data_IF_156314485900
#
_entry.id   IF_156314485900
#
_cell.length_a   1.000
_cell.length_b   1.000
_cell.length_c   1.000
_cell.angle_alpha   90.00
_cell.angle_beta   90.00
_cell.angle_gamma   90.00
#
_symmetry.space_group_name_H-M   'P 1'
#
loop_
_entity.id
_entity.type
_entity.pdbx_description
1 polymer ?
#
# COMPACT_ATOMS: atom_id res chain seq x y z
N UNK A 1 -9.01 -6.97 55.81
CA UNK A 1 -8.74 -7.20 55.57
C UNK A 1 -8.41 -7.23 53.80
N UNK A 2 -8.46 -6.44 53.85
CA UNK A 2 -8.27 -6.21 53.03
C UNK A 2 -7.72 -6.40 51.91
N UNK A 3 -7.30 -5.96 51.43
CA UNK A 3 -7.12 -5.97 50.87
C UNK A 3 -6.70 -6.82 49.86
N UNK A 4 -6.49 -6.72 49.56
CA UNK A 4 -6.29 -6.87 49.43
C UNK A 4 -6.49 -6.65 47.39
N UNK A 5 -6.63 -6.76 47.84
CA UNK A 5 -6.88 -6.12 46.75
C UNK A 5 -6.58 -5.84 45.97
N UNK A 6 -6.01 -5.34 45.49
CA UNK A 6 -4.70 -5.01 44.59
C UNK A 6 -4.47 -5.82 43.73
N UNK A 7 -4.56 -7.19 44.58
CA UNK A 7 -4.15 -7.38 43.11
C UNK A 7 -4.35 -7.51 41.84
N UNK A 8 -5.40 -6.76 41.84
CA UNK A 8 -5.57 -6.83 40.74
C UNK A 8 -5.04 -6.53 39.85
N UNK A 9 -4.34 -5.01 40.57
CA UNK A 9 -3.55 -4.97 39.56
C UNK A 9 -2.88 -5.51 38.87
N UNK A 10 -2.39 -5.84 38.79
CA UNK A 10 -1.40 -7.13 37.88
C UNK A 10 -2.08 -7.11 37.00
N UNK A 11 -2.98 -6.98 36.69
CA UNK A 11 -3.89 -7.24 35.66
C UNK A 11 -2.76 -6.45 34.46
N UNK A 12 -3.04 -5.70 35.11
CA UNK A 12 -2.68 -4.55 33.94
C UNK A 12 -1.93 -4.47 32.75
N UNK A 13 -1.12 -5.57 33.69
CA UNK A 13 0.20 -5.41 33.10
C UNK A 13 0.03 -5.76 31.85
N UNK A 14 -0.20 -6.89 32.08
CA UNK A 14 -0.96 -7.03 30.95
C UNK A 14 -0.59 -7.18 29.97
N UNK A 15 -1.18 -6.22 29.47
CA UNK A 15 -1.70 -5.32 28.73
C UNK A 15 -1.00 -5.10 28.46
N UNK A 16 0.03 -4.54 28.72
CA UNK A 16 0.88 -3.76 28.31
C UNK A 16 1.87 -4.96 27.20
N UNK A 17 1.60 -6.01 27.93
CA UNK A 17 2.24 -6.45 27.02
C UNK A 17 2.40 -6.49 25.83
N UNK A 18 1.05 -7.08 25.22
CA UNK A 18 0.74 -7.32 24.32
C UNK A 18 0.67 -6.14 23.15
N UNK A 19 1.05 -5.25 23.72
CA UNK A 19 0.96 -4.14 22.86
C UNK A 19 2.43 -4.37 22.07
N UNK A 20 3.14 -5.24 22.55
CA UNK A 20 4.08 -5.47 21.69
C UNK A 20 3.90 -5.88 20.52
N UNK A 21 3.07 -6.71 20.15
CA UNK A 21 3.03 -7.61 19.20
C UNK A 21 2.79 -6.41 17.72
N UNK A 22 2.36 -5.75 17.75
CA UNK A 22 2.37 -4.74 16.61
C UNK A 22 3.43 -4.25 16.05
N UNK A 23 4.12 -3.86 16.82
CA UNK A 23 5.26 -3.60 17.06
C UNK A 23 6.02 -4.54 15.50
N UNK A 24 5.78 -5.55 15.59
CA UNK A 24 6.42 -6.36 14.42
C UNK A 24 5.93 -6.11 12.80
N UNK A 25 5.02 -5.53 12.96
CA UNK A 25 4.45 -5.14 11.84
C UNK A 25 5.91 -3.95 11.07
N UNK A 26 6.29 -4.54 9.73
CA UNK A 26 7.03 -3.62 8.98
C UNK A 26 6.76 -2.40 8.95
N UNK A 27 7.62 -1.54 9.38
CA UNK A 27 7.15 -0.07 8.23
C UNK A 27 7.50 0.17 7.02
N UNK A 28 6.42 0.55 6.83
CA UNK A 28 5.58 0.97 5.21
C UNK A 28 6.28 1.95 4.60
N UNK A 29 7.56 2.88 3.96
CA UNK A 29 7.54 3.90 4.11
C UNK A 29 6.51 4.63 2.58
N UNK A 30 6.36 5.61 1.63
CA UNK A 30 5.41 6.08 0.97
C UNK A 30 6.07 6.00 -0.02
N UNK A 31 5.77 5.93 -1.09
CA UNK A 31 6.73 5.67 -2.41
C UNK A 31 6.20 6.93 -3.21
N UNK A 32 4.46 7.05 -2.78
CA UNK A 32 4.12 7.60 -3.70
C UNK A 32 2.45 7.88 -3.23
N UNK A 33 1.92 9.19 -3.14
CA UNK A 33 0.76 9.39 -2.31
C UNK A 33 -0.32 10.34 -3.37
N UNK A 34 -1.22 10.04 -3.85
CA UNK A 34 -2.29 10.31 -4.81
C UNK A 34 -3.37 10.21 -5.16
N UNK A 35 -3.73 11.45 -4.91
CA UNK A 35 -5.59 11.87 -4.35
C UNK A 35 -6.15 12.19 -5.52
N UNK A 36 -7.73 11.25 -5.72
CA UNK A 36 -8.29 11.65 -6.88
C UNK A 36 -9.76 12.12 -5.60
N UNK A 37 -10.88 12.51 -6.76
CA UNK A 37 -11.74 13.18 -5.59
C UNK A 37 -12.64 12.36 -4.79
N UNK A 38 -12.62 10.80 -4.69
CA UNK A 38 -12.99 10.23 -3.60
C UNK A 38 -11.91 9.43 -2.92
N UNK A 39 -10.83 9.18 -3.50
CA UNK A 39 -9.61 8.27 -3.17
C UNK A 39 -8.58 8.70 -2.73
N UNK A 40 -7.67 8.25 -1.37
CA UNK A 40 -6.50 8.77 -1.92
C UNK A 40 -5.77 7.49 -1.59
N UNK A 41 -4.73 6.96 -2.78
CA UNK A 41 -4.52 6.06 -3.21
C UNK A 41 -3.20 6.22 -2.56
N UNK A 42 -2.25 5.20 -1.76
CA UNK A 42 -1.21 5.20 -1.93
C UNK A 42 0.13 3.77 -1.95
N UNK A 43 0.86 4.30 -2.59
CA UNK A 43 1.96 3.09 -2.71
C UNK A 43 2.84 2.79 -2.00
N UNK A 44 3.31 1.96 -1.36
CA UNK A 44 4.33 1.93 -0.19
C UNK A 44 5.00 0.87 -0.29
N UNK A 45 6.20 0.87 0.38
CA UNK A 45 7.33 -0.26 0.50
C UNK A 45 8.08 -0.37 1.24
N UNK A 46 9.21 -1.01 1.52
CA UNK A 46 10.08 -1.40 3.08
C UNK A 46 11.12 -0.37 2.84
N UNK A 47 11.66 0.45 1.38
CA UNK A 47 12.51 1.02 1.58
C UNK A 47 11.82 2.37 1.13
N UNK A 48 10.39 2.19 0.65
CA UNK A 48 9.88 3.60 0.00
C UNK A 48 10.86 3.94 -1.59
N UNK A 49 11.14 3.38 -2.04
CA UNK A 49 11.37 3.34 -3.38
C UNK A 49 11.45 1.97 -4.18
N UNK A 50 11.32 2.32 -5.32
CA UNK A 50 11.36 1.09 -6.40
C UNK A 50 12.74 0.98 -7.12
N UNK A 51 13.25 -0.33 -7.61
CA UNK A 51 14.34 -0.29 -8.12
C UNK A 51 14.70 -1.77 -8.94
N UNK A 52 15.30 -1.44 -10.25
CA UNK A 52 15.47 -2.59 -11.52
C UNK A 52 15.37 -4.30 -10.36
N UNK A 53 14.70 -4.86 -10.94
CA UNK A 53 14.25 -6.26 -10.32
C UNK A 53 12.96 -6.19 -9.78
N UNK A 54 13.04 -7.36 -9.21
CA UNK A 54 11.59 -7.86 -8.29
C UNK A 54 11.31 -6.79 -7.29
N UNK A 55 10.60 -6.41 -7.01
CA UNK A 55 10.09 -5.20 -6.20
C UNK A 55 8.83 -5.57 -5.52
N UNK A 56 8.38 -5.50 -3.97
CA UNK A 56 7.34 -5.83 -3.23
C UNK A 56 6.57 -4.43 -2.73
N UNK A 57 5.71 -4.08 -3.25
CA UNK A 57 5.37 -3.19 -2.30
C UNK A 57 3.54 -3.17 -1.82
N UNK A 58 2.92 -2.61 -1.40
CA UNK A 58 1.44 -2.57 -0.48
C UNK A 58 0.78 -1.18 -1.30
N UNK A 59 0.00 -1.29 -2.06
CA UNK A 59 -1.27 -0.65 -2.58
C UNK A 59 -2.53 0.06 -1.27
N UNK A 60 -2.90 1.27 -1.34
CA UNK A 60 -3.33 1.19 0.14
C UNK A 60 -4.34 2.28 -0.15
N UNK A 61 -6.09 2.28 -0.27
CA UNK A 61 -7.05 3.00 -0.37
C UNK A 61 -7.67 3.57 0.21
N UNK A 62 -8.01 4.68 0.45
CA UNK A 62 -9.01 4.95 1.70
C UNK A 62 -9.16 6.40 1.11
N UNK A 63 -10.67 6.17 2.14
CA UNK A 63 -12.21 7.25 1.64
C UNK A 63 -11.49 8.54 1.75
N UNK A 64 -11.93 9.77 1.21
CA UNK A 64 -11.06 11.15 1.11
C UNK A 64 -12.11 12.20 2.41
N UNK A 65 -13.33 11.16 2.72
CA UNK A 65 -14.23 11.71 3.34
C UNK A 65 -13.96 11.50 5.12
N UNK A 66 -13.51 9.97 5.13
CA UNK A 66 -13.17 9.99 6.50
C UNK A 66 -11.83 8.92 6.90
N UNK A 67 -10.82 8.92 5.83
CA UNK A 67 -9.60 8.45 6.11
C UNK A 67 -9.58 7.23 6.40
N UNK A 68 -10.72 5.86 5.86
CA UNK A 68 -11.03 4.84 6.35
C UNK A 68 -10.67 3.79 5.06
N UNK A 69 -10.03 3.24 5.31
CA UNK A 69 -9.87 1.95 4.18
C UNK A 69 -10.86 2.04 3.44
N UNK A 70 -11.29 1.92 2.06
CA UNK A 70 -11.92 1.88 1.43
C UNK A 70 -12.11 0.67 0.19
N UNK A 71 -13.20 -0.52 0.43
CA UNK A 71 -12.94 -1.48 -0.90
C UNK A 71 -13.33 -1.30 -2.25
N UNK A 72 -12.09 -0.76 -3.30
CA UNK A 72 -12.51 -0.54 -4.33
C UNK A 72 -12.40 -1.70 -5.54
N UNK A 73 -12.64 -3.58 -4.59
CA UNK A 73 -12.54 -4.52 -5.82
C UNK A 73 -11.68 -4.93 -6.40
N UNK A 74 -11.98 -5.06 -7.14
CA UNK A 74 -10.66 -5.27 -8.35
C UNK A 74 -9.53 -4.45 -8.47
N UNK A 75 -8.93 -4.75 -8.26
CA UNK A 75 -7.56 -3.50 -8.57
C UNK A 75 -6.67 -4.22 -9.53
N UNK A 76 -5.98 -3.25 -10.95
CA UNK A 76 -4.23 -3.55 -11.23
C UNK A 76 -3.63 -2.10 -11.04
N UNK A 77 -2.34 -2.83 -11.60
CA UNK A 77 -1.74 -1.91 -11.87
C UNK A 77 -0.27 -1.95 -12.25
N UNK A 78 -0.10 -0.88 -13.37
CA UNK A 78 1.00 -1.14 -14.48
C UNK A 78 1.88 -0.09 -14.67
N UNK A 79 3.11 -0.53 -14.80
CA UNK A 79 4.39 1.08 -15.05
C UNK A 79 4.74 0.97 -16.52
N UNK A 80 4.74 2.06 -17.13
CA UNK A 80 5.38 2.33 -18.29
C UNK A 80 6.20 3.38 -18.70
N UNK A 81 7.37 2.90 -19.64
CA UNK A 81 8.19 3.44 -19.77
C UNK A 81 7.74 4.24 -21.32
N UNK A 82 7.97 5.58 -21.53
CA UNK A 82 8.18 6.01 -23.12
C UNK A 82 9.17 5.83 -23.44
N UNK A 83 9.56 5.48 -24.89
CA UNK A 83 10.89 4.92 -25.60
C UNK A 83 10.71 5.96 -26.38
N UNK A 84 10.97 6.83 -26.63
CA UNK A 84 10.80 7.51 -27.96
C UNK A 84 10.93 6.85 -28.89
N UNK A 85 10.38 6.76 -30.30
CA UNK A 85 10.30 6.04 -31.45
C UNK A 85 10.21 4.81 -31.72
N UNK A 86 9.55 4.13 -29.94
CA UNK A 86 9.28 2.80 -30.12
C UNK A 86 8.30 2.55 -29.28
N UNK A 87 7.41 1.06 -29.31
CA UNK A 87 6.24 1.17 -28.36
C UNK A 87 6.80 1.37 -27.07
N UNK A 88 5.96 1.70 -25.99
CA UNK A 88 6.46 2.05 -24.82
C UNK A 88 6.18 0.28 -23.78
N UNK A 89 7.70 0.23 -22.94
CA UNK A 89 7.52 -0.66 -22.19
C UNK A 89 6.63 -0.95 -21.39
N UNK A 90 5.91 -1.84 -21.09
CA UNK A 90 4.99 -1.96 -20.14
C UNK A 90 5.10 -3.49 -18.81
N UNK A 91 5.05 -2.76 -17.80
CA UNK A 91 5.24 -3.97 -16.81
C UNK A 91 3.88 -4.25 -15.67
N UNK A 92 3.38 -5.52 -15.46
CA UNK A 92 2.61 -5.48 -14.65
C UNK A 92 2.77 -5.76 -13.60
N UNK A 93 1.79 -5.55 -12.38
CA UNK A 93 1.93 -5.78 -11.48
C UNK A 93 1.03 -6.61 -10.85
N UNK A 94 1.62 -8.44 -10.32
CA UNK A 94 0.31 -9.21 -9.47
C UNK A 94 -0.01 -8.64 -8.18
N UNK A 95 -1.31 -8.85 -8.23
CA UNK A 95 -2.09 -7.74 -6.65
C UNK A 95 -3.05 -8.95 -5.89
N UNK A 96 -3.10 -9.04 -5.02
CA UNK A 96 -3.36 -9.92 -4.29
C UNK A 96 -4.40 -9.38 -3.08
N UNK A 97 -5.36 -9.38 -2.38
CA UNK A 97 -5.75 -8.39 -1.11
C UNK A 97 -5.04 -9.04 0.08
N UNK A 98 -5.30 -8.04 0.73
CA UNK A 98 -4.15 -7.77 2.00
C UNK A 98 -4.99 -7.15 3.34
N UNK A 99 -6.43 -7.33 3.56
CA UNK A 99 -6.95 -6.46 4.26
C UNK A 99 -7.77 -5.25 3.45
N UNK A 100 -8.55 -4.89 4.24
CA UNK A 100 -9.88 -3.98 3.79
C UNK A 100 -8.98 -2.44 2.86
N UNK A 101 -9.22 -2.60 1.73
CA UNK A 101 -8.50 -1.37 0.95
C UNK A 101 -7.10 -1.67 0.90
N UNK A 102 -6.61 -2.87 1.29
CA UNK A 102 -5.30 -2.54 0.95
C UNK A 102 -4.89 -4.29 0.18
N UNK A 103 -3.87 -4.11 -0.61
CA UNK A 103 -3.27 -4.99 -1.92
C UNK A 103 -1.77 -4.93 -1.26
N UNK A 104 -1.21 -6.36 -1.53
CA UNK A 104 0.03 -6.59 -1.99
C UNK A 104 0.58 -6.68 -3.08
N UNK A 105 1.50 -6.30 -3.24
CA UNK A 105 1.68 -6.65 -4.82
C UNK A 105 3.43 -6.71 -5.21
N UNK A 106 3.52 -7.03 -6.58
CA UNK A 106 5.12 -7.40 -6.70
C UNK A 106 5.06 -7.48 -8.56
N UNK A 107 6.36 -6.29 -8.68
CA UNK A 107 6.71 -5.83 -10.12
C UNK A 107 7.82 -6.08 -10.14
N UNK A 108 8.47 -5.90 -11.43
CA UNK A 108 9.62 -6.01 -11.80
C UNK A 108 9.96 -5.03 -12.89
N UNK A 109 10.98 -4.83 -12.93
CA UNK A 109 11.84 -3.93 -13.84
C UNK A 109 12.70 -4.15 -14.32
N UNK A 110 13.04 -3.97 -15.51
CA UNK A 110 14.65 -4.43 -16.26
C UNK A 110 15.41 -3.67 -16.18
N UNK A 111 15.49 -2.08 -15.81
CA UNK A 111 16.56 -1.34 -15.55
C UNK A 111 15.97 0.20 -14.42
N UNK A 112 16.80 1.36 -14.46
CA UNK A 112 16.02 2.25 -14.06
C UNK A 112 15.19 3.36 -14.42
N UNK A 113 14.62 4.54 -14.67
CA UNK A 113 14.10 5.33 -14.87
C UNK A 113 13.04 5.59 -14.42
N UNK A 114 12.66 6.43 -14.87
CA UNK A 114 10.78 7.26 -14.30
C UNK A 114 9.77 6.17 -15.11
N UNK A 115 8.77 6.09 -13.98
CA UNK A 115 7.56 4.74 -14.64
C UNK A 115 6.56 5.53 -14.65
N UNK A 116 5.49 5.54 -15.70
CA UNK A 116 4.23 6.00 -15.30
C UNK A 116 3.30 5.16 -14.69
N UNK A 117 2.55 4.73 -13.82
CA UNK A 117 1.90 3.83 -13.09
C UNK A 117 0.97 4.42 -13.20
N UNK A 118 0.15 3.54 -13.97
CA UNK A 118 -1.68 3.41 -14.03
C UNK A 118 -1.88 2.48 -12.89
N UNK A 119 -2.90 2.95 -12.00
CA UNK A 119 -3.64 2.05 -10.85
C UNK A 119 -5.11 2.55 -11.54
N UNK A 120 -6.10 0.74 -11.65
CA UNK A 120 -7.53 0.77 -11.72
C UNK A 120 -8.14 -0.06 -10.78
N UNK A 121 -9.36 0.73 -10.39
CA UNK A 121 -9.73 -0.54 -9.89
C UNK A 121 -11.54 -0.57 -10.23
N UNK A 122 -12.16 -1.82 -10.07
CA UNK A 122 -13.32 -2.04 -10.47
C UNK A 122 -14.18 -2.39 -9.25
N UNK A 123 -15.06 -2.13 -8.49
CA UNK A 123 -15.89 -2.52 -7.78
C UNK A 123 -16.90 -1.99 -7.44
N UNK A 124 -17.85 -2.55 -6.00
CA UNK A 124 -19.50 -2.21 -5.44
C UNK A 124 -19.11 -0.72 -6.14
N UNK A 125 -17.85 0.07 -5.43
CA UNK A 125 -18.77 1.63 -5.20
C UNK A 125 -18.08 2.09 -7.04
N UNK A 126 -18.13 1.59 -7.69
CA UNK A 126 -17.61 2.01 -8.81
C UNK A 126 -16.30 1.46 -9.67
N UNK A 127 -15.92 1.89 -10.88
CA UNK A 127 -15.18 2.37 -11.42
C UNK A 127 -13.88 3.72 -11.22
N UNK A 128 -12.84 3.58 -11.44
CA UNK A 128 -11.94 4.36 -11.44
C UNK A 128 -10.86 4.29 -11.91
N UNK A 129 -9.56 5.36 -11.92
CA UNK A 129 -8.17 5.10 -12.08
C UNK A 129 -7.44 6.12 -11.79
N UNK A 130 -6.29 6.03 -11.54
CA UNK A 130 -5.48 7.30 -11.52
C UNK A 130 -3.76 7.01 -12.07
N UNK A 131 -3.31 7.75 -11.96
CA UNK A 131 -1.91 7.49 -13.09
C UNK A 131 -1.39 8.99 -12.45
N UNK A 132 0.53 8.25 -11.79
CA UNK A 132 0.78 9.13 -11.27
C UNK A 132 2.64 8.49 -12.17
N UNK A 133 3.57 8.96 -11.59
CA UNK A 133 5.24 8.80 -11.99
C UNK A 133 5.79 8.65 -10.75
N UNK A 134 6.42 7.62 -10.64
CA UNK A 134 7.70 6.65 -10.07
C UNK A 134 9.13 7.04 -10.27
N UNK A 135 9.68 7.03 -9.87
CA UNK A 135 11.16 6.64 -10.31
C UNK A 135 12.07 6.06 -9.69
N UNK A 136 12.41 4.58 -11.04
CA UNK A 136 12.77 3.74 -10.46
C UNK A 136 14.69 3.79 -10.27
N UNK A 137 14.81 3.42 -9.31
CA UNK A 137 16.27 3.86 -9.01
C UNK A 137 17.20 2.62 -8.38
#
# INVERSE_FOLDING_TARGET
MMRVSWQSLAVFVVLAAWVAGPATAAELKPIKTQKTRELNVRLLSESGQLKPGKNTFVLEFASMKDNQPADVGKVSLSASMSMPGMAPMVSGATLEPDGPGRYRGTISFSDSGDRQVTVAWDGPAGKGSTRFTVPVR
#
